data_IF_587980976523
#
_entry.id   IF_587980976523
#
_cell.length_a   1.000
_cell.length_b   1.000
_cell.length_c   1.000
_cell.angle_alpha   90.00
_cell.angle_beta   90.00
_cell.angle_gamma   90.00
#
_symmetry.space_group_name_H-M   'P 1'
#
loop_
_entity.id
_entity.type
_entity.pdbx_description
1 polymer ?
#
# COMPACT_ATOMS: atom_id res chain seq x y z
N UNK A 1 -23.84 -19.55 84.66
CA UNK A 1 -23.47 -18.12 84.03
C UNK A 1 -22.75 -18.52 82.69
N UNK A 2 -23.05 -18.09 82.02
CA UNK A 2 -23.02 -17.83 80.14
C UNK A 2 -22.18 -16.73 80.37
N UNK A 3 -21.31 -16.46 79.73
CA UNK A 3 -20.45 -15.48 79.17
C UNK A 3 -20.44 -15.36 77.70
N UNK A 4 -21.07 -14.00 77.69
CA UNK A 4 -21.11 -13.42 75.92
C UNK A 4 -20.15 -12.86 75.27
N UNK A 5 -19.59 -13.80 74.46
CA UNK A 5 -18.55 -13.11 73.90
C UNK A 5 -19.02 -12.01 72.53
N UNK A 6 -18.03 -10.98 72.48
CA UNK A 6 -19.05 -9.55 71.35
C UNK A 6 -17.94 -10.21 70.25
N UNK A 7 -19.31 -9.75 69.41
CA UNK A 7 -18.68 -10.06 68.08
C UNK A 7 -18.18 -9.03 67.35
N UNK A 8 -16.70 -9.13 67.19
CA UNK A 8 -16.21 -7.82 66.80
C UNK A 8 -16.52 -7.94 65.03
N UNK A 9 -17.76 -6.90 64.85
CA UNK A 9 -17.95 -6.71 63.88
C UNK A 9 -16.81 -6.10 62.76
N UNK A 10 -15.46 -6.82 61.59
CA UNK A 10 -15.06 -6.54 60.81
C UNK A 10 -15.28 -5.77 59.75
N UNK A 11 -15.78 -4.58 59.81
CA UNK A 11 -16.16 -3.47 58.81
C UNK A 11 -14.64 -3.36 57.59
N UNK A 12 -14.43 -4.32 56.71
CA UNK A 12 -13.75 -4.12 55.66
C UNK A 12 -14.13 -3.20 54.85
N UNK A 13 -13.89 -2.26 54.83
CA UNK A 13 -14.20 -0.92 54.11
C UNK A 13 -13.15 -1.34 52.87
N UNK A 14 -14.10 -1.78 51.86
CA UNK A 14 -13.02 -1.97 50.80
C UNK A 14 -13.24 -0.75 49.49
N UNK A 15 -12.13 -0.18 50.26
CA UNK A 15 -11.84 0.95 49.53
C UNK A 15 -12.07 0.47 47.82
N UNK A 16 -12.98 0.85 47.07
CA UNK A 16 -12.87 1.03 45.69
C UNK A 16 -12.19 2.29 45.58
N UNK A 17 -10.68 2.32 45.21
CA UNK A 17 -10.08 3.36 44.39
C UNK A 17 -10.85 3.11 42.88
N UNK A 18 -11.95 3.45 42.62
CA UNK A 18 -11.92 3.79 41.51
C UNK A 18 -10.62 4.80 40.95
N UNK A 19 -9.85 3.99 40.38
CA UNK A 19 -8.65 4.66 39.45
C UNK A 19 -9.50 5.70 38.32
N UNK A 20 -9.92 6.95 38.89
CA UNK A 20 -10.07 7.59 37.63
C UNK A 20 -9.35 7.56 36.71
N UNK A 21 -9.44 6.63 35.90
CA UNK A 21 -8.81 6.57 34.65
C UNK A 21 -9.09 8.16 34.24
N UNK A 22 -8.10 9.21 34.01
CA UNK A 22 -8.07 10.52 33.41
C UNK A 22 -8.31 10.18 31.83
N UNK A 23 -9.03 10.39 31.37
CA UNK A 23 -9.48 10.74 29.73
C UNK A 23 -8.57 11.19 29.07
N UNK A 24 -7.96 10.69 28.27
CA UNK A 24 -6.80 10.78 27.84
C UNK A 24 -7.20 12.14 27.16
N UNK A 25 -6.47 13.17 27.35
CA UNK A 25 -6.57 14.57 26.48
C UNK A 25 -6.36 14.54 24.72
N UNK A 26 -7.51 14.38 23.93
CA UNK A 26 -8.19 14.49 22.64
C UNK A 26 -7.85 16.27 22.29
N UNK A 27 -7.57 16.72 22.65
CA UNK A 27 -6.97 18.25 22.46
C UNK A 27 -5.69 18.00 20.77
N UNK A 28 -6.67 18.62 19.90
CA UNK A 28 -5.46 18.55 18.48
C UNK A 28 -4.23 19.53 19.00
N UNK A 29 -3.33 18.70 18.44
CA UNK A 29 -1.32 19.38 18.43
C UNK A 29 -1.16 19.32 17.34
N UNK A 30 -1.31 20.61 16.60
CA UNK A 30 -0.25 21.26 15.04
C UNK A 30 1.15 21.54 15.20
N UNK A 31 1.56 20.95 14.80
CA UNK A 31 3.58 20.95 14.53
C UNK A 31 3.46 20.78 12.57
N UNK A 32 4.90 22.16 12.70
CA UNK A 32 5.40 21.94 11.59
C UNK A 32 6.74 21.29 11.85
N UNK A 33 7.40 20.51 11.12
CA UNK A 33 8.76 20.01 11.31
C UNK A 33 9.44 19.62 10.36
N UNK A 34 10.42 19.47 9.98
CA UNK A 34 11.70 19.19 8.62
C UNK A 34 11.17 20.57 7.69
N UNK A 35 11.22 21.73 7.88
CA UNK A 35 10.85 22.63 6.87
C UNK A 35 12.46 22.72 6.05
N UNK A 36 12.32 22.99 4.78
CA UNK A 36 13.25 23.27 3.83
C UNK A 36 14.15 22.19 3.74
N UNK A 37 13.60 21.15 3.94
CA UNK A 37 14.42 19.44 3.93
C UNK A 37 14.29 18.91 2.66
N UNK A 38 15.43 18.56 1.82
CA UNK A 38 15.23 17.47 0.42
C UNK A 38 15.08 16.08 0.93
N UNK A 39 13.52 16.17 1.41
CA UNK A 39 12.79 14.50 1.81
C UNK A 39 12.46 13.84 0.28
N UNK A 40 12.71 12.60 0.35
CA UNK A 40 13.22 11.97 -0.51
C UNK A 40 12.43 10.34 -0.07
N UNK A 41 12.96 10.01 1.10
CA UNK A 41 12.76 8.46 1.40
C UNK A 41 11.71 8.67 3.03
N UNK A 42 10.37 7.83 2.84
CA UNK A 42 9.59 7.89 4.11
C UNK A 42 9.11 6.80 4.43
N UNK A 43 8.92 6.60 5.33
CA UNK A 43 8.65 5.04 6.48
C UNK A 43 7.68 5.83 6.93
N UNK A 44 6.45 4.85 7.02
CA UNK A 44 5.31 5.16 7.53
C UNK A 44 4.77 3.92 8.24
N UNK A 45 4.96 3.92 9.69
CA UNK A 45 4.19 2.49 10.40
C UNK A 45 3.03 3.01 11.66
N UNK A 46 2.54 1.93 12.06
CA UNK A 46 2.00 1.75 13.22
C UNK A 46 0.69 2.15 12.91
N UNK A 47 0.07 2.46 11.75
CA UNK A 47 -1.35 2.87 11.97
C UNK A 47 -1.03 4.63 11.26
N UNK A 48 -0.28 5.08 10.75
CA UNK A 48 -0.16 6.43 10.56
C UNK A 48 -1.25 6.66 9.81
N UNK A 49 -1.59 7.75 9.59
CA UNK A 49 -2.38 8.39 8.02
C UNK A 49 -1.57 9.66 7.39
N UNK A 50 -0.73 9.42 6.50
CA UNK A 50 -0.27 10.05 6.04
C UNK A 50 -0.63 10.72 4.42
N UNK A 51 -0.82 12.00 4.59
CA UNK A 51 -0.83 12.91 2.89
C UNK A 51 0.41 13.50 2.87
N UNK A 52 0.90 12.92 1.45
CA UNK A 52 1.84 13.63 0.37
C UNK A 52 1.08 13.99 -0.79
N UNK A 53 1.54 15.74 -0.58
CA UNK A 53 1.31 16.62 -1.68
C UNK A 53 2.52 16.95 -2.30
N UNK A 54 2.39 17.22 -3.03
CA UNK A 54 3.40 17.81 -4.16
C UNK A 54 3.53 19.50 -4.43
N UNK A 55 4.55 19.82 -3.50
CA UNK A 55 4.41 21.34 -3.63
C UNK A 55 6.00 21.79 -4.07
N UNK A 56 5.82 22.53 -5.63
CA UNK A 56 6.83 22.81 -6.26
C UNK A 56 7.64 24.01 -5.57
N UNK A 57 7.37 24.17 -4.46
CA UNK A 57 8.73 25.15 -3.88
C UNK A 57 9.23 24.56 -2.43
N UNK A 58 8.37 24.12 -1.64
CA UNK A 58 9.12 23.84 -0.20
C UNK A 58 8.55 22.19 -0.19
N UNK A 59 9.71 21.49 0.73
CA UNK A 59 9.65 20.26 1.87
C UNK A 59 9.41 20.71 3.21
N UNK A 60 8.52 20.61 3.82
CA UNK A 60 8.18 20.35 4.99
C UNK A 60 7.28 19.48 5.29
N UNK A 61 6.93 19.00 7.01
CA UNK A 61 6.06 17.96 7.28
C UNK A 61 5.46 18.92 8.39
N UNK A 62 4.01 18.49 8.51
CA UNK A 62 2.65 18.98 9.55
C UNK A 62 2.64 17.67 9.82
N UNK A 63 2.21 17.42 11.29
CA UNK A 63 1.56 16.90 12.07
C UNK A 63 0.83 17.11 12.82
N UNK A 64 -0.55 16.24 12.67
CA UNK A 64 -1.46 16.69 13.99
C UNK A 64 -2.12 15.48 14.36
N UNK A 65 -1.99 15.67 15.82
CA UNK A 65 -1.92 14.55 16.51
C UNK A 65 -2.81 14.89 18.17
N UNK A 66 -3.48 13.71 18.64
CA UNK A 66 -4.23 14.10 20.18
C UNK A 66 -3.15 14.04 20.83
N UNK A 67 -3.46 15.36 21.81
CA UNK A 67 -2.01 15.77 22.97
C UNK A 67 -1.86 14.56 24.02
N UNK A 68 -2.77 13.55 24.06
CA UNK A 68 -1.81 12.98 25.20
C UNK A 68 -0.95 11.74 24.22
N UNK A 69 -0.70 11.77 23.06
CA UNK A 69 0.16 11.02 22.40
C UNK A 69 1.56 11.70 22.26
N UNK A 70 1.73 12.85 22.49
CA UNK A 70 2.64 13.95 22.33
C UNK A 70 4.10 13.43 23.38
N UNK A 71 4.02 12.55 24.06
CA UNK A 71 5.04 11.62 24.33
C UNK A 71 5.98 10.52 23.88
N UNK A 72 4.38 9.86 22.95
CA UNK A 72 4.68 8.56 22.36
C UNK A 72 4.89 8.87 20.98
N UNK A 73 4.96 10.54 20.07
CA UNK A 73 4.78 10.52 18.91
C UNK A 73 6.26 10.54 18.14
N UNK A 74 7.02 9.59 17.56
CA UNK A 74 8.58 10.04 16.58
C UNK A 74 8.21 10.05 15.58
N UNK A 75 8.87 11.17 14.96
CA UNK A 75 8.98 11.92 13.94
C UNK A 75 10.54 12.26 13.74
N UNK A 76 11.46 11.33 13.08
CA UNK A 76 12.47 11.51 12.84
C UNK A 76 13.24 10.91 11.85
N UNK A 77 14.54 11.37 11.15
CA UNK A 77 15.38 11.09 10.34
C UNK A 77 16.16 9.49 10.30
N UNK A 78 16.43 8.67 10.20
CA UNK A 78 17.42 7.85 10.46
C UNK A 78 17.09 6.96 9.24
N UNK A 79 18.68 7.10 9.12
CA UNK A 79 19.44 6.42 7.73
C UNK A 79 18.97 7.05 6.22
N UNK A 80 18.61 8.06 6.29
CA UNK A 80 18.43 9.32 4.95
C UNK A 80 16.77 8.45 5.27
N UNK A 81 16.27 7.85 6.00
CA UNK A 81 14.41 7.67 6.14
C UNK A 81 14.01 8.85 6.94
N UNK A 82 12.88 9.25 6.37
CA UNK A 82 12.04 10.24 7.83
C UNK A 82 10.88 8.80 8.31
N UNK A 83 10.67 8.76 9.16
CA UNK A 83 10.18 7.87 10.12
C UNK A 83 9.47 7.97 10.94
N UNK A 84 7.48 8.10 10.51
CA UNK A 84 6.90 8.34 11.13
C UNK A 84 6.62 7.44 11.88
N UNK A 85 6.65 7.22 13.03
CA UNK A 85 5.97 5.97 14.44
C UNK A 85 6.33 5.90 15.98
N UNK A 86 5.47 5.69 16.57
CA UNK A 86 6.06 5.60 17.98
C UNK A 86 6.59 5.12 18.40
N UNK A 87 7.53 6.00 19.73
CA UNK A 87 8.36 5.42 20.33
C UNK A 87 8.30 4.60 21.45
N UNK A 88 6.91 4.10 22.02
CA UNK A 88 6.82 3.26 22.31
C UNK A 88 5.11 2.43 21.71
N UNK A 89 5.09 1.11 22.46
CA UNK A 89 4.23 0.45 22.31
C UNK A 89 3.06 1.26 23.19
N UNK A 90 2.01 1.97 22.24
CA UNK A 90 0.66 2.72 22.66
C UNK A 90 -0.56 2.05 23.18
N UNK A 91 -1.48 2.67 23.42
CA UNK A 91 -2.74 2.02 23.52
C UNK A 91 -4.21 3.07 23.06
N UNK A 92 -4.06 2.97 21.58
CA UNK A 92 -5.04 3.85 20.85
C UNK A 92 -5.73 4.19 21.52
N UNK A 93 -6.82 5.16 21.47
CA UNK A 93 -7.76 5.12 22.24
C UNK A 93 -8.59 5.27 21.01
N UNK A 94 -10.01 5.64 21.04
CA UNK A 94 -10.76 5.51 19.70
C UNK A 94 -11.37 6.57 19.53
N UNK A 95 -11.15 6.96 18.10
CA UNK A 95 -11.13 8.67 17.90
C UNK A 95 -9.89 9.48 18.32
N UNK A 96 -8.51 8.54 18.24
CA UNK A 96 -7.33 9.44 18.29
C UNK A 96 -7.23 9.63 16.71
N UNK A 97 -6.50 11.19 16.70
CA UNK A 97 -5.63 11.67 15.62
C UNK A 97 -4.09 11.58 15.78
N UNK A 98 -3.93 10.86 14.81
CA UNK A 98 -2.48 11.15 14.34
C UNK A 98 -2.21 10.66 13.00
N UNK A 99 -1.80 12.06 12.14
CA UNK A 99 -1.73 12.53 10.65
C UNK A 99 -0.50 13.29 10.71
N UNK A 100 -0.10 12.91 8.96
CA UNK A 100 0.91 13.96 8.71
C UNK A 100 0.49 14.60 7.81
N UNK A 101 0.92 15.77 7.06
CA UNK A 101 0.79 15.98 5.69
C UNK A 101 2.29 16.18 5.22
N UNK A 102 2.71 15.27 4.39
CA UNK A 102 4.46 16.14 4.03
C UNK A 102 4.48 16.63 2.57
N UNK A 103 4.63 18.29 2.39
CA UNK A 103 4.82 19.07 0.88
C UNK A 103 6.12 18.35 0.77
N UNK A 104 6.25 17.67 -0.37
CA UNK A 104 7.65 17.93 -1.06
C UNK A 104 8.11 18.20 -2.64
N UNK A 105 8.93 18.75 -2.74
CA UNK A 105 9.18 19.83 -3.62
C UNK A 105 10.28 18.87 -4.97
N UNK A 106 10.58 17.97 -4.65
CA UNK A 106 11.35 16.89 -4.90
C UNK A 106 11.48 16.62 -6.50
N UNK A 107 11.68 15.95 -7.63
CA UNK A 107 12.04 15.87 -8.57
C UNK A 107 12.85 14.79 -9.14
N UNK A 108 13.16 14.01 -8.13
CA UNK A 108 14.34 13.11 -8.20
C UNK A 108 13.78 12.05 -7.72
N UNK A 109 14.44 10.60 -7.73
CA UNK A 109 14.03 9.75 -6.89
C UNK A 109 12.85 9.72 -5.84
N UNK A 110 11.61 9.10 -5.64
CA UNK A 110 10.62 9.36 -4.37
C UNK A 110 10.82 7.80 -3.68
N UNK A 111 10.89 7.27 -2.65
CA UNK A 111 10.86 6.57 -1.87
C UNK A 111 9.49 6.04 -0.98
N UNK A 112 8.68 5.74 -1.22
CA UNK A 112 7.57 5.28 0.05
C UNK A 112 7.19 4.21 0.58
N UNK A 113 7.43 3.84 1.78
CA UNK A 113 7.27 2.85 2.27
C UNK A 113 6.11 2.85 4.10
N UNK A 114 4.93 1.96 3.36
CA UNK A 114 3.90 1.82 4.66
C UNK A 114 3.42 0.41 4.87
N UNK A 115 4.13 0.56 6.10
CA UNK A 115 3.69 -0.71 7.45
C UNK A 115 2.66 -0.63 8.50
N UNK A 116 2.10 -2.21 8.67
CA UNK A 116 1.16 -1.76 10.42
C UNK A 116 0.10 -1.49 9.99
N UNK A 117 -0.74 -1.54 9.03
CA UNK A 117 -2.26 -0.90 8.57
C UNK A 117 -2.24 0.78 8.36
N UNK A 118 -0.91 1.62 8.24
CA UNK A 118 -0.45 2.89 7.61
C UNK A 118 -1.74 3.28 6.67
N UNK A 119 -1.92 4.15 6.35
CA UNK A 119 -3.16 4.96 5.20
C UNK A 119 -2.12 6.27 4.54
N UNK A 120 -1.62 5.95 3.50
CA UNK A 120 -1.35 6.75 2.54
C UNK A 120 -2.40 7.78 1.61
N UNK A 121 -2.29 8.54 1.45
CA UNK A 121 -2.89 9.73 0.15
C UNK A 121 -1.76 10.21 -0.79
N UNK A 122 -1.91 10.08 -1.56
CA UNK A 122 -0.67 11.27 -2.63
C UNK A 122 -2.06 12.06 -3.39
N UNK A 123 -1.92 12.94 -2.62
CA UNK A 123 -2.51 14.45 -3.43
C UNK A 123 -1.77 15.58 -4.38
N UNK A 124 -2.16 15.37 -5.64
CA UNK A 124 -2.02 15.72 -7.00
C UNK A 124 -1.02 14.89 -7.63
N UNK A 125 -0.57 15.84 -8.79
CA UNK A 125 0.63 14.81 -9.77
C UNK A 125 1.80 14.85 -9.55
N UNK A 126 2.56 13.78 -9.22
CA UNK A 126 3.99 14.06 -8.63
C UNK A 126 4.69 13.38 -9.80
N UNK A 127 5.93 14.46 -10.28
CA UNK A 127 6.70 14.31 -11.63
C UNK A 127 7.86 14.14 -11.09
N UNK A 128 8.47 12.96 -10.74
CA UNK A 128 9.88 12.20 -10.00
C UNK A 128 9.96 11.16 -11.23
N UNK A 129 11.77 11.27 -11.51
CA UNK A 129 12.64 10.67 -11.85
C UNK A 129 12.56 9.08 -11.82
N UNK A 130 12.68 8.30 -10.28
CA UNK A 130 11.97 7.20 -9.78
C UNK A 130 11.22 7.01 -8.73
N UNK A 131 9.93 6.44 -8.75
CA UNK A 131 9.15 6.25 -7.62
C UNK A 131 9.13 4.53 -7.50
N UNK A 132 9.51 4.73 -5.83
CA UNK A 132 9.56 3.22 -5.10
C UNK A 132 8.32 3.17 -4.06
N UNK A 133 7.29 2.59 -4.19
CA UNK A 133 6.10 2.48 -3.43
C UNK A 133 5.83 0.68 -2.92
N UNK A 134 6.04 0.74 -1.65
CA UNK A 134 6.26 -0.16 -0.70
C UNK A 134 4.95 -0.25 0.27
N UNK A 135 3.59 -1.14 -0.04
CA UNK A 135 2.56 -1.29 0.97
C UNK A 135 2.67 -2.85 1.50
N UNK A 136 2.47 -3.11 3.10
CA UNK A 136 2.93 -3.94 3.55
C UNK A 136 2.03 -3.89 4.69
N UNK A 137 1.89 -5.59 5.66
CA UNK A 137 0.71 -6.09 6.48
C UNK A 137 -0.32 -4.74 6.75
N UNK A 138 -1.36 -4.71 5.90
CA UNK A 138 -2.45 -4.05 5.87
C UNK A 138 -2.40 -2.62 5.86
N UNK A 139 -1.51 -2.31 4.90
CA UNK A 139 -1.68 -0.76 4.62
C UNK A 139 -2.30 -0.75 3.24
N UNK A 140 -2.64 0.58 3.31
CA UNK A 140 -3.39 1.12 2.33
C UNK A 140 -2.89 2.32 1.74
N UNK A 141 -3.02 2.44 0.09
CA UNK A 141 -3.03 4.14 0.04
C UNK A 141 -3.98 4.25 -1.63
N UNK A 142 -4.74 4.76 -1.14
CA UNK A 142 -6.23 5.55 -1.69
C UNK A 142 -6.19 5.84 -2.79
N UNK A 143 -4.81 7.18 -3.30
CA UNK A 143 -4.92 8.00 -4.75
C UNK A 143 -3.15 8.12 -4.98
N UNK A 144 -2.94 7.38 -6.22
CA UNK A 144 -1.60 7.77 -6.94
C UNK A 144 -1.76 7.98 -8.18
N UNK A 145 -0.91 8.85 -8.28
CA UNK A 145 -0.81 9.86 -9.60
C UNK A 145 0.57 10.16 -9.81
N UNK A 146 1.65 9.70 -10.72
CA UNK A 146 2.57 9.74 -10.96
C UNK A 146 2.97 9.47 -12.46
N UNK A 147 3.91 10.63 -12.93
CA UNK A 147 4.27 10.51 -13.73
C UNK A 147 6.14 10.37 -13.62
N UNK A 148 7.05 8.74 -14.05
CA UNK A 148 8.38 8.77 -13.65
C UNK A 148 8.71 8.13 -14.65
N UNK A 149 10.18 8.05 -14.94
CA UNK A 149 11.17 6.88 -15.91
C UNK A 149 11.26 5.47 -15.54
N UNK A 150 10.59 5.45 -14.73
CA UNK A 150 10.84 3.84 -13.28
C UNK A 150 9.72 4.08 -12.21
N UNK A 151 8.84 3.10 -12.29
CA UNK A 151 8.31 3.26 -11.32
C UNK A 151 7.78 1.37 -10.35
N UNK A 152 8.49 1.64 -9.20
CA UNK A 152 8.62 0.02 -8.97
C UNK A 152 7.26 0.23 -7.69
N UNK A 153 6.06 -0.96 -7.80
CA UNK A 153 5.15 -0.92 -6.60
C UNK A 153 5.32 -2.55 -6.27
N UNK A 154 5.26 -2.48 -5.06
CA UNK A 154 5.64 -3.80 -4.12
C UNK A 154 4.15 -3.65 -3.34
N UNK A 155 3.36 -4.51 -3.30
CA UNK A 155 2.12 -4.60 -1.79
C UNK A 155 2.55 -6.44 -1.42
N UNK A 156 2.21 -5.99 0.12
CA UNK A 156 2.39 -7.73 0.55
C UNK A 156 1.26 -7.67 1.90
N UNK A 157 1.04 -8.94 2.27
CA UNK A 157 0.56 -9.02 3.08
C UNK A 157 -0.97 -8.43 3.45
N UNK A 158 -2.17 -8.36 2.35
CA UNK A 158 -3.21 -7.78 2.46
C UNK A 158 -3.18 -6.43 1.93
N UNK A 159 -2.02 -5.83 1.84
CA UNK A 159 -1.91 -4.21 1.20
C UNK A 159 -2.79 -3.76 0.09
N UNK A 160 -3.38 -2.79 0.36
CA UNK A 160 -4.61 -2.47 -0.85
C UNK A 160 -4.06 -1.09 -1.58
N UNK A 161 -3.53 -1.18 -3.16
CA UNK A 161 -3.50 0.45 -3.58
C UNK A 161 -4.54 0.57 -4.76
N UNK A 162 -5.40 1.73 -4.08
CA UNK A 162 -6.42 1.71 -5.98
C UNK A 162 -6.22 3.27 -6.01
N UNK A 163 -6.74 3.74 -7.20
CA UNK A 163 -6.77 4.56 -7.75
C UNK A 163 -5.29 5.06 -8.80
N UNK A 164 -4.52 4.23 -8.93
CA UNK A 164 -3.33 4.80 -9.49
C UNK A 164 -3.57 5.21 -11.11
N UNK A 165 -2.97 6.47 -11.22
CA UNK A 165 -2.28 6.91 -12.49
C UNK A 165 -1.38 6.92 -13.08
N UNK A 166 -0.63 6.10 -13.54
CA UNK A 166 0.95 6.14 -13.77
C UNK A 166 0.77 6.60 -15.14
N UNK A 167 2.05 6.99 -15.45
CA UNK A 167 2.33 7.74 -16.61
C UNK A 167 4.45 7.81 -16.71
N UNK A 168 4.62 6.50 -17.57
CA UNK A 168 6.04 6.48 -17.30
C UNK A 168 6.05 5.87 -18.49
N UNK A 169 7.63 5.71 -18.51
CA UNK A 169 8.85 4.70 -19.65
C UNK A 169 8.42 2.91 -19.18
N UNK A 170 8.99 2.90 -17.87
CA UNK A 170 8.62 1.48 -17.21
C UNK A 170 8.04 1.31 -16.00
N UNK A 171 7.16 0.18 -15.68
CA UNK A 171 6.74 -0.07 -14.55
C UNK A 171 6.54 -1.17 -14.04
N UNK A 172 6.92 -1.46 -12.50
CA UNK A 172 6.58 -2.67 -12.45
C UNK A 172 5.85 -2.75 -11.02
N UNK A 173 5.04 -4.23 -11.11
CA UNK A 173 4.25 -4.17 -10.04
C UNK A 173 3.87 -5.39 -9.16
N UNK A 174 4.44 -5.92 -8.14
CA UNK A 174 4.50 -7.10 -7.33
C UNK A 174 3.42 -7.05 -6.64
N UNK A 175 2.26 -7.60 -6.42
CA UNK A 175 1.19 -7.78 -5.23
C UNK A 175 1.30 -9.84 -4.55
N UNK A 176 1.49 -9.46 -3.33
CA UNK A 176 1.49 -10.72 -2.73
C UNK A 176 0.70 -10.84 -1.43
N UNK A 177 -0.24 -12.11 -0.93
CA UNK A 177 -0.47 -12.36 -0.26
C UNK A 177 -1.74 -11.92 -0.11
N UNK A 178 -2.48 -12.10 -0.68
CA UNK A 178 -4.25 -11.12 -0.37
C UNK A 178 -4.05 -9.83 -0.93
N UNK A 179 -2.74 -9.28 -1.58
CA UNK A 179 -2.84 -8.33 -1.71
C UNK A 179 -3.38 -7.67 -2.92
N UNK A 180 -4.05 -6.03 -3.17
CA UNK A 180 -5.00 -5.34 -4.24
C UNK A 180 -4.18 -4.63 -4.87
N UNK A 181 -3.64 -4.26 -6.08
CA UNK A 181 -4.06 -3.48 -7.02
C UNK A 181 -4.56 -2.71 -8.01
N UNK A 182 -5.33 -1.68 -8.06
CA UNK A 182 -6.24 -1.27 -8.92
C UNK A 182 -5.70 0.33 -9.75
N UNK A 183 -5.62 0.56 -11.13
CA UNK A 183 -5.30 1.88 -11.65
C UNK A 183 -5.65 1.75 -13.23
N UNK A 184 -5.12 2.57 -13.40
CA UNK A 184 -4.68 2.92 -15.05
C UNK A 184 -3.37 3.09 -15.24
N UNK A 185 -2.37 2.39 -16.21
CA UNK A 185 -1.00 2.17 -16.53
C UNK A 185 -0.93 2.48 -17.90
N UNK A 186 -0.20 3.59 -18.18
CA UNK A 186 0.33 4.72 -19.51
C UNK A 186 1.57 4.27 -19.19
N UNK A 187 2.20 3.23 -19.94
CA UNK A 187 3.83 2.77 -20.38
C UNK A 187 4.07 2.53 -21.16
N UNK A 188 5.26 3.68 -21.99
CA UNK A 188 5.68 3.65 -22.93
C UNK A 188 6.56 2.86 -23.64
N UNK A 189 7.15 1.69 -22.83
CA UNK A 189 7.91 0.77 -23.13
C UNK A 189 7.93 -0.70 -22.26
N UNK A 190 8.29 -0.90 -21.20
CA UNK A 190 8.02 -2.19 -20.52
C UNK A 190 6.64 -2.50 -19.43
N UNK A 191 5.89 -3.26 -18.97
CA UNK A 191 5.49 -3.12 -17.70
C UNK A 191 5.65 -4.91 -17.63
N UNK A 192 5.98 -4.80 -16.20
CA UNK A 192 6.25 -5.94 -15.67
C UNK A 192 5.33 -6.45 -14.11
N UNK A 193 5.02 -7.28 -14.35
CA UNK A 193 4.30 -7.59 -12.70
C UNK A 193 4.23 -9.13 -12.23
N UNK A 194 4.28 -9.00 -11.27
CA UNK A 194 4.39 -10.73 -10.06
C UNK A 194 3.39 -11.02 -9.32
N UNK A 195 2.41 -11.98 -9.56
CA UNK A 195 0.72 -11.72 -9.21
C UNK A 195 1.55 -13.25 -8.03
N UNK A 196 0.77 -13.49 -6.75
CA UNK A 196 0.81 -14.77 -5.94
C UNK A 196 0.19 -14.67 -4.90
N UNK A 197 -0.33 -15.70 -3.99
CA UNK A 197 -0.90 -15.86 -3.26
C UNK A 197 -2.23 -15.50 -3.33
N UNK A 198 -2.83 -15.87 -3.88
CA UNK A 198 -4.49 -14.96 -3.76
C UNK A 198 -4.68 -13.50 -3.88
N UNK A 199 -3.79 -13.16 -4.62
CA UNK A 199 -3.45 -11.55 -4.53
C UNK A 199 -4.07 -10.86 -6.12
N UNK A 200 -4.84 -10.00 -6.79
CA UNK A 200 -5.42 -9.34 -7.26
C UNK A 200 -4.53 -8.21 -7.69
N UNK A 201 -4.23 -8.06 -9.82
CA UNK A 201 -4.43 -6.88 -9.54
C UNK A 201 -5.22 -6.53 -11.57
N UNK A 202 -6.12 -5.31 -10.86
CA UNK A 202 -6.73 -4.66 -12.13
C UNK A 202 -6.48 -3.55 -12.61
N UNK A 203 -5.88 -3.53 -14.31
CA UNK A 203 -5.77 -2.38 -14.66
C UNK A 203 -7.01 -2.33 -15.80
N UNK A 204 -7.18 -1.15 -15.94
CA UNK A 204 -8.76 -0.58 -15.94
C UNK A 204 -8.78 0.58 -17.27
N UNK A 205 -7.43 0.87 -17.23
CA UNK A 205 -7.65 1.58 -18.74
C UNK A 205 -5.56 1.98 -18.56
N UNK A 206 -5.31 2.38 -19.88
CA UNK A 206 -3.90 2.96 -20.34
C UNK A 206 -3.39 1.93 -21.63
N UNK A 207 -2.20 2.45 -21.23
CA UNK A 207 -1.31 2.08 -22.84
C UNK A 207 -0.26 1.31 -22.48
N UNK A 208 0.18 0.26 -23.20
CA UNK A 208 1.65 -0.45 -22.83
C UNK A 208 1.85 -1.44 -24.22
N UNK A 209 3.03 -1.08 -24.76
CA UNK A 209 3.53 -1.87 -26.51
C UNK A 209 3.96 -3.04 -25.84
N UNK A 210 5.04 -3.21 -24.54
CA UNK A 210 5.17 -4.72 -24.23
C UNK A 210 4.36 -4.91 -22.78
N UNK A 211 4.49 -6.04 -22.41
CA UNK A 211 3.80 -6.71 -20.78
C UNK A 211 4.42 -8.13 -20.49
N UNK A 212 5.07 -8.35 -19.48
CA UNK A 212 5.37 -9.42 -19.19
C UNK A 212 4.53 -9.57 -17.46
N UNK A 213 4.04 -10.54 -18.29
CA UNK A 213 2.63 -10.92 -16.54
C UNK A 213 3.31 -12.07 -15.86
N UNK A 214 3.75 -12.84 -14.22
CA UNK A 214 3.65 -13.84 -13.86
C UNK A 214 2.56 -13.81 -12.82
N UNK A 215 1.74 -14.66 -12.83
CA UNK A 215 0.73 -15.03 -11.84
C UNK A 215 0.76 -16.42 -11.15
N UNK A 216 0.51 -16.50 -9.89
CA UNK A 216 1.19 -17.70 -9.17
C UNK A 216 -0.24 -18.04 -8.06
N UNK A 217 -0.49 -19.34 -7.64
CA UNK A 217 -1.04 -19.51 -6.88
C UNK A 217 -2.57 -18.52 -5.92
N UNK A 218 -3.50 -19.30 -7.16
CA UNK A 218 -4.89 -18.66 -7.13
C UNK A 218 -4.96 -17.21 -7.39
N UNK A 219 -4.22 -16.68 -7.81
CA UNK A 219 -3.97 -15.16 -7.89
C UNK A 219 -4.56 -14.57 -9.30
N UNK A 220 -5.19 -13.73 -9.80
CA UNK A 220 -6.06 -12.86 -10.82
C UNK A 220 -5.66 -11.65 -11.31
N UNK A 221 -5.54 -11.42 -12.51
CA UNK A 221 -4.79 -10.11 -13.07
C UNK A 221 -6.65 -9.99 -14.11
N UNK A 222 -6.87 -8.60 -14.11
CA UNK A 222 -7.38 -8.48 -15.30
C UNK A 222 -7.14 -7.09 -16.08
N UNK A 223 -6.73 -7.16 -16.78
CA UNK A 223 -6.22 -6.06 -18.38
C UNK A 223 -7.08 -6.07 -19.34
N UNK A 224 -8.08 -6.53 -19.57
CA UNK A 224 -9.13 -6.91 -20.58
C UNK A 224 -9.34 -4.97 -21.10
N UNK A 225 -9.12 -3.95 -20.76
CA UNK A 225 -9.38 -2.64 -20.96
C UNK A 225 -7.78 -2.28 -21.45
N UNK A 226 -7.15 -3.08 -21.42
CA UNK A 226 -5.77 -2.03 -21.85
C UNK A 226 -5.16 -2.86 -22.90
N UNK A 227 -5.11 -1.96 -24.22
CA UNK A 227 -4.42 -2.83 -25.24
C UNK A 227 -2.75 -3.09 -25.04
N UNK A 228 -2.14 -4.15 -25.46
CA UNK A 228 -1.27 -4.50 -25.53
C UNK A 228 -0.34 -5.44 -26.49
N UNK A 229 0.34 -4.66 -27.35
CA UNK A 229 0.93 -5.18 -28.96
C UNK A 229 1.71 -6.97 -28.32
N UNK A 230 2.54 -6.71 -27.52
CA UNK A 230 3.28 -7.96 -27.36
C UNK A 230 3.14 -8.14 -25.94
N UNK A 231 2.93 -9.34 -25.33
CA UNK A 231 2.84 -9.89 -24.19
C UNK A 231 3.30 -11.49 -24.11
N UNK A 232 4.10 -11.72 -22.35
CA UNK A 232 4.26 -12.77 -22.40
C UNK A 232 3.95 -13.30 -20.96
N UNK A 233 3.39 -14.35 -21.00
CA UNK A 233 2.53 -14.96 -19.94
C UNK A 233 3.01 -15.97 -19.41
N UNK A 234 2.72 -16.14 -17.49
CA UNK A 234 3.31 -17.56 -16.94
C UNK A 234 2.19 -17.69 -16.03
N UNK A 235 1.26 -18.44 -16.18
CA UNK A 235 0.65 -18.69 -14.81
C UNK A 235 0.19 -20.31 -14.48
N UNK A 236 0.50 -20.14 -13.17
CA UNK A 236 0.42 -21.73 -12.40
C UNK A 236 -0.35 -21.27 -11.45
N UNK A 237 -0.47 -22.65 -10.50
CA UNK A 237 -1.24 -22.71 -9.40
C UNK A 237 -2.91 -22.83 -9.50
N UNK A 238 -3.72 -22.94 -10.37
CA UNK A 238 -5.29 -22.17 -10.89
C UNK A 238 -5.36 -20.73 -10.49
N UNK A 239 -4.19 -19.84 -11.71
CA UNK A 239 -4.20 -18.90 -11.50
C UNK A 239 -4.86 -18.27 -13.00
N UNK A 240 -5.53 -16.88 -12.50
CA UNK A 240 -6.57 -16.73 -13.88
C UNK A 240 -5.88 -15.26 -14.49
N UNK A 241 -6.06 -15.44 -15.56
CA UNK A 241 -5.46 -14.02 -16.18
C UNK A 241 -6.45 -13.57 -17.45
N UNK A 242 -6.83 -12.06 -17.47
CA UNK A 242 -7.78 -11.39 -18.69
C UNK A 242 -7.14 -10.89 -19.34
N UNK A 243 -6.86 -10.53 -20.51
CA UNK A 243 -6.04 -10.01 -21.82
C UNK A 243 -6.75 -9.35 -22.66
N UNK A 244 -6.17 -8.71 -23.36
CA UNK A 244 -6.46 -7.59 -24.31
C UNK A 244 -4.98 -7.56 -25.60
N UNK A 245 -4.52 -8.70 -26.40
CA UNK A 245 -3.45 -8.52 -27.09
C UNK A 245 -3.60 -8.43 -28.37
N UNK A 246 -2.95 -7.46 -29.67
CA UNK A 246 -2.57 -7.39 -30.53
C UNK A 246 -1.88 -7.86 -31.54
N UNK A 247 -0.65 -8.09 -31.44
CA UNK A 247 0.56 -8.49 -32.25
C UNK A 247 0.58 -10.03 -31.43
N UNK A 248 1.56 -10.23 -30.42
CA UNK A 248 2.19 -11.49 -29.99
C UNK A 248 1.85 -11.77 -28.49
N UNK A 249 0.64 -13.13 -28.30
CA UNK A 249 1.00 -13.73 -26.82
C UNK A 249 1.50 -15.20 -27.03
N UNK A 250 2.81 -15.21 -25.74
CA UNK A 250 3.75 -16.53 -26.15
C UNK A 250 3.55 -16.30 -24.33
N UNK A 251 4.00 -18.20 -24.07
CA UNK A 251 4.09 -17.87 -22.95
C UNK A 251 3.82 -19.36 -22.29
N UNK A 252 3.56 -19.56 -20.77
CA UNK A 252 3.29 -20.92 -20.22
C UNK A 252 2.04 -20.91 -19.06
N UNK A 253 1.23 -21.88 -19.56
CA UNK A 253 0.22 -22.01 -18.42
C UNK A 253 0.15 -23.18 -18.25
N UNK A 254 0.35 -23.11 -16.67
CA UNK A 254 0.48 -24.93 -16.16
C UNK A 254 -0.56 -24.96 -14.39
N UNK A 255 -0.41 -26.12 -14.27
CA UNK A 255 -1.14 -26.57 -12.74
C UNK A 255 -3.24 -25.87 -13.12
N UNK A 256 -3.86 -26.34 -13.73
CA UNK A 256 -4.63 -25.96 -13.52
C UNK A 256 -5.57 -24.32 -14.02
N UNK A 257 -4.17 -23.39 -14.35
CA UNK A 257 -4.57 -22.05 -14.58
C UNK A 257 -5.04 -21.84 -16.14
N UNK A 258 -5.92 -20.39 -15.94
CA UNK A 258 -7.08 -20.36 -17.07
C UNK A 258 -6.38 -18.53 -17.52
N UNK A 259 -6.13 -18.61 -19.08
CA UNK A 259 -6.01 -17.15 -19.65
C UNK A 259 -7.22 -17.16 -20.60
N UNK A 260 -7.87 -15.71 -20.29
CA UNK A 260 -8.41 -14.90 -21.49
C UNK A 260 -8.54 -13.90 -22.29
N UNK A 261 -8.69 -14.15 -23.08
CA UNK A 261 -7.71 -13.20 -24.26
C UNK A 261 -8.85 -12.33 -25.45
N UNK A 262 -8.21 -10.98 -25.41
CA UNK A 262 -9.29 -10.20 -26.73
C UNK A 262 -8.14 -10.13 -27.85
N UNK A 263 -8.42 -9.46 -28.45
CA UNK A 263 -7.70 -9.30 -29.79
C UNK A 263 -7.34 -10.35 -31.11
N UNK A 264 -6.39 -10.43 -31.49
CA UNK A 264 -6.40 -11.32 -33.11
C UNK A 264 -4.58 -12.14 -32.60
N UNK A 265 -4.20 -11.50 -31.51
CA UNK A 265 -2.29 -12.46 -31.71
C UNK A 265 -2.17 -13.23 -32.34
N UNK A 266 -0.87 -13.33 -32.56
CA UNK A 266 0.10 -14.66 -32.78
C UNK A 266 -0.14 -15.40 -31.60
N UNK A 267 -0.45 -16.69 -31.80
CA UNK A 267 -0.09 -17.18 -30.09
C UNK A 267 0.65 -18.33 -30.05
N UNK A 268 1.78 -17.85 -28.93
CA UNK A 268 2.58 -19.38 -29.33
C UNK A 268 2.66 -19.37 -27.39
N UNK A 269 1.79 -20.32 -26.96
CA UNK A 269 1.21 -20.67 -25.60
C UNK A 269 1.19 -22.01 -25.21
N UNK A 270 2.12 -22.49 -24.77
CA UNK A 270 1.76 -23.95 -23.97
C UNK A 270 1.28 -24.09 -23.10
N UNK A 271 0.59 -25.26 -23.26
CA UNK A 271 -0.26 -25.30 -22.21
C UNK A 271 -0.52 -26.75 -21.40
N UNK A 272 -0.46 -26.68 -19.98
CA UNK A 272 -0.34 -28.56 -19.51
C UNK A 272 -1.65 -28.90 -19.31
N UNK A 273 -1.75 -30.02 -19.64
CA UNK A 273 -3.39 -30.73 -19.66
C UNK A 273 -4.28 -30.00 -19.42
N UNK A 274 -4.70 -29.79 -17.51
CA UNK A 274 -5.40 -28.88 -17.15
C UNK A 274 -5.72 -27.51 -16.80
N UNK A 275 -4.81 -27.06 -17.52
CA UNK A 275 -4.76 -25.55 -18.07
C UNK A 275 -5.73 -24.77 -19.77
N UNK A 276 -5.98 -23.44 -19.77
CA UNK A 276 -6.84 -23.25 -20.54
C UNK A 276 -6.60 -22.04 -21.42
N UNK A 277 -6.53 -21.80 -23.00
CA UNK A 277 -6.38 -20.82 -22.85
C UNK A 277 -8.16 -20.48 -23.84
N UNK A 278 -8.83 -19.15 -23.63
CA UNK A 278 -10.05 -18.61 -24.58
C UNK A 278 -9.75 -17.52 -24.72
N UNK A 279 -10.53 -17.59 -26.27
CA UNK A 279 -11.01 -15.71 -26.50
C UNK A 279 -12.24 -15.89 -26.01
N UNK A 280 -12.27 -14.29 -25.95
CA UNK A 280 -13.55 -13.28 -25.40
C UNK A 280 -14.05 -12.72 -25.64
#
# INVERSE_FOLDING_TARGET
MKALKPLLLFCVALCFATSCKKNPDMTLVQKTVYENNDLSMFHVDDGWEVTFVYDSLNSFVELEYSAYLEDYVSVGEVNEWLNFDFNKQIYKQAGSVFKATVHISQKEALYIRADNASIITMEGHFEVEDMDFELLNASICKSFEVTSQSCGIELSDGSQLYGVDFHGTNCTVYAHKESVCKGCFNVEQTFTTGIGINSQLIIFGGSMPSASIEVKEASTINMAEVEIKDMSVYLDGGSEATVNVTETLSGFLLSGSTLYYKGHPQIDVDCSDDSTIRPI
#
